data_IF_770816372311
#
_entry.id   IF_770816372311
#
_cell.length_a   1.000
_cell.length_b   1.000
_cell.length_c   1.000
_cell.angle_alpha   90.00
_cell.angle_beta   90.00
_cell.angle_gamma   90.00
#
_symmetry.space_group_name_H-M   'P 1'
#
loop_
_entity.id
_entity.type
_entity.pdbx_description
1 polymer ?
#
# COMPACT_ATOMS: atom_id res chain seq x y z
N UNK A 1 -44.18 -5.46 50.25
CA UNK A 1 -44.11 -6.43 48.70
C UNK A 1 -43.11 -6.23 48.46
N UNK A 2 -42.22 -7.16 48.35
CA UNK A 2 -40.82 -7.84 47.54
C UNK A 2 -41.50 -6.96 46.37
N UNK A 3 -40.01 -6.38 45.89
CA UNK A 3 -40.19 -6.18 44.45
C UNK A 3 -38.58 -6.94 44.19
N UNK A 4 -38.51 -7.63 43.82
CA UNK A 4 -36.94 -7.97 43.34
C UNK A 4 -36.98 -7.15 41.63
N UNK A 5 -35.69 -6.96 41.50
CA UNK A 5 -35.39 -5.82 40.45
C UNK A 5 -34.07 -7.20 39.50
N UNK A 6 -34.44 -7.48 39.06
CA UNK A 6 -33.41 -8.39 38.31
C UNK A 6 -32.77 -7.38 37.25
N UNK A 7 -31.09 -7.47 37.42
CA UNK A 7 -30.29 -6.65 36.51
C UNK A 7 -30.05 -7.50 35.82
N UNK A 8 -30.04 -6.40 34.69
CA UNK A 8 -29.58 -7.21 33.08
C UNK A 8 -28.05 -6.81 32.63
N UNK A 9 -27.05 -7.18 32.95
CA UNK A 9 -26.18 -7.12 32.31
C UNK A 9 -25.97 -7.04 30.92
N UNK A 10 -25.54 -6.03 30.02
CA UNK A 10 -25.19 -6.42 28.92
C UNK A 10 -24.02 -6.47 28.94
N UNK A 11 -22.91 -7.44 28.63
CA UNK A 11 -21.50 -7.37 27.52
C UNK A 11 -21.32 -6.72 26.77
N UNK A 12 -21.15 -5.93 27.26
CA UNK A 12 -20.54 -4.78 25.66
C UNK A 12 -19.30 -5.95 25.05
N UNK A 13 -19.50 -6.43 24.37
CA UNK A 13 -18.32 -6.99 23.22
C UNK A 13 -17.95 -5.82 22.44
N UNK A 14 -16.25 -5.58 22.50
CA UNK A 14 -15.85 -4.18 22.30
C UNK A 14 -15.85 -4.51 20.37
N UNK A 15 -16.92 -3.44 19.83
CA UNK A 15 -16.80 -3.61 18.27
C UNK A 15 -15.55 -3.12 17.86
N UNK A 16 -14.38 -3.48 18.08
CA UNK A 16 -13.08 -2.85 17.44
C UNK A 16 -12.20 -3.70 16.83
N UNK A 17 -12.37 -5.00 16.75
CA UNK A 17 -11.83 -6.04 15.91
C UNK A 17 -11.89 -6.64 14.51
N UNK A 18 -13.24 -6.05 14.42
CA UNK A 18 -13.97 -6.66 13.00
C UNK A 18 -14.32 -6.04 11.80
N UNK A 19 -13.26 -4.86 11.71
CA UNK A 19 -13.45 -4.00 10.17
C UNK A 19 -11.80 -4.58 9.43
N UNK A 20 -11.32 -5.66 10.61
CA UNK A 20 -10.21 -6.86 9.67
C UNK A 20 -10.99 -7.62 8.57
N UNK A 21 -12.31 -7.59 8.45
CA UNK A 21 -12.53 -8.89 7.41
C UNK A 21 -13.72 -8.34 6.35
N UNK A 22 -12.94 -7.75 5.24
CA UNK A 22 -13.04 -8.18 4.12
C UNK A 22 -12.60 -6.93 2.84
N UNK A 23 -11.25 -7.05 3.12
CA UNK A 23 -10.23 -6.39 1.85
C UNK A 23 -10.43 -7.49 0.92
N UNK A 24 -10.88 -7.30 -0.34
CA UNK A 24 -11.01 -8.54 -1.34
C UNK A 24 -8.91 -8.92 -1.56
N UNK A 25 -8.35 -7.94 -1.47
CA UNK A 25 -7.18 -8.23 -1.49
C UNK A 25 -6.50 -8.44 -0.08
N UNK A 26 -6.10 -9.96 -0.26
CA UNK A 26 -4.98 -10.39 1.15
C UNK A 26 -3.78 -10.69 0.57
N UNK A 27 -3.34 -10.95 1.81
CA UNK A 27 -1.52 -11.34 1.65
C UNK A 27 -1.43 -12.79 0.80
N UNK A 28 -0.54 -12.81 0.46
CA UNK A 28 0.17 -14.40 -0.07
C UNK A 28 0.56 -14.82 1.18
N UNK A 29 0.48 -16.70 1.39
CA UNK A 29 0.76 -17.54 1.92
C UNK A 29 2.15 -16.82 2.79
N UNK A 30 2.05 -17.16 4.10
CA UNK A 30 3.61 -16.98 4.60
C UNK A 30 3.79 -15.30 5.19
N UNK A 31 2.65 -14.38 4.32
CA UNK A 31 2.56 -12.62 4.81
C UNK A 31 1.35 -12.76 5.85
N UNK A 32 1.70 -11.11 6.51
CA UNK A 32 0.56 -10.76 7.06
C UNK A 32 0.33 -9.38 6.73
N UNK A 33 -0.78 -8.29 7.21
CA UNK A 33 0.06 -7.34 7.14
C UNK A 33 0.42 -6.43 8.16
N UNK A 34 1.53 -5.58 8.03
CA UNK A 34 2.28 -4.93 8.47
C UNK A 34 1.77 -4.58 9.90
N UNK A 35 0.91 -3.77 9.76
CA UNK A 35 -0.05 -2.46 10.92
C UNK A 35 0.54 -1.72 11.31
N UNK A 36 1.83 -1.32 10.54
CA UNK A 36 2.65 0.04 10.94
C UNK A 36 1.71 1.46 11.57
N UNK A 37 0.39 1.60 10.69
CA UNK A 37 -0.53 2.56 11.22
C UNK A 37 -1.94 1.65 11.03
N UNK A 38 -3.26 2.80 11.42
CA UNK A 38 -4.61 2.09 10.90
C UNK A 38 -4.77 2.46 9.29
N UNK A 39 -5.27 0.55 8.82
CA UNK A 39 -5.11 0.79 7.10
C UNK A 39 -3.70 0.35 6.59
N UNK A 40 -2.66 0.04 7.48
CA UNK A 40 -1.46 -0.17 6.96
C UNK A 40 -1.53 -1.84 6.39
N UNK A 41 -1.94 -1.95 4.80
CA UNK A 41 -2.43 -3.16 4.27
C UNK A 41 -0.76 -3.42 3.30
N UNK A 42 0.00 -3.32 4.13
CA UNK A 42 1.27 -3.35 3.70
C UNK A 42 1.78 -5.14 3.81
N UNK A 43 1.72 -5.77 3.10
CA UNK A 43 2.00 -7.64 3.26
C UNK A 43 3.88 -7.52 3.73
N UNK A 44 4.22 -8.15 4.79
CA UNK A 44 5.09 -8.39 5.12
C UNK A 44 5.64 -9.77 6.01
N UNK A 45 6.44 -10.24 6.59
CA UNK A 45 6.42 -11.69 6.96
C UNK A 45 5.97 -11.17 9.02
N UNK A 46 5.54 -13.00 9.11
CA UNK A 46 5.34 -12.56 10.68
C UNK A 46 5.97 -12.07 11.69
N UNK A 47 7.54 -11.74 11.76
CA UNK A 47 8.68 -11.21 12.71
C UNK A 47 8.91 -9.82 12.41
N UNK A 48 8.57 -9.28 11.02
CA UNK A 48 8.40 -7.91 10.36
C UNK A 48 6.97 -7.49 11.35
N UNK A 49 5.95 -7.86 11.09
CA UNK A 49 4.72 -7.10 11.69
C UNK A 49 5.24 -7.43 13.23
N UNK A 50 6.05 -8.25 13.75
CA UNK A 50 6.13 -8.09 15.14
C UNK A 50 7.09 -6.84 15.83
N UNK A 51 7.93 -6.57 14.83
CA UNK A 51 8.99 -5.79 15.15
C UNK A 51 8.34 -4.40 15.03
N UNK A 52 7.28 -4.06 14.10
CA UNK A 52 7.10 -2.98 13.53
C UNK A 52 5.31 -2.74 14.85
N UNK A 53 5.14 -3.41 15.62
CA UNK A 53 4.61 -3.24 16.58
C UNK A 53 5.25 -3.10 18.03
N UNK A 54 6.40 -3.33 17.88
CA UNK A 54 7.20 -3.04 19.11
C UNK A 54 7.87 -1.77 18.86
N UNK A 55 8.08 -1.33 17.73
CA UNK A 55 8.70 0.18 17.34
C UNK A 55 7.66 1.07 17.18
N UNK A 56 6.20 0.53 16.76
CA UNK A 56 5.04 1.34 17.28
C UNK A 56 5.35 1.64 18.63
N UNK A 57 5.14 1.16 19.96
CA UNK A 57 4.97 1.40 21.44
C UNK A 57 6.36 2.03 21.93
N UNK A 58 7.35 1.92 21.34
CA UNK A 58 8.85 2.24 21.57
C UNK A 58 8.80 3.53 20.92
N UNK A 59 8.23 4.05 19.94
CA UNK A 59 8.89 5.24 19.29
C UNK A 59 8.10 6.74 20.18
N UNK A 60 7.31 6.52 21.03
CA UNK A 60 7.27 7.88 21.89
C UNK A 60 8.56 8.34 22.77
N UNK A 61 9.04 7.53 23.53
CA UNK A 61 10.48 6.78 23.97
C UNK A 61 11.63 7.74 23.41
N UNK A 62 11.49 7.46 22.56
CA UNK A 62 12.74 7.68 21.02
C UNK A 62 12.70 8.87 20.57
N UNK A 63 11.63 9.40 20.64
CA UNK A 63 11.35 11.29 20.57
C UNK A 63 12.33 12.05 21.72
N UNK A 64 12.46 13.14 21.06
CA UNK A 64 13.23 14.50 21.54
C UNK A 64 11.97 14.83 22.76
N UNK A 65 12.19 15.64 24.06
CA UNK A 65 11.35 15.84 24.99
C UNK A 65 10.31 16.94 24.38
N UNK A 66 9.01 16.61 23.84
CA UNK A 66 8.01 18.41 23.66
C UNK A 66 8.02 18.17 22.23
N UNK A 67 8.58 17.25 21.56
CA UNK A 67 9.10 17.19 19.76
C UNK A 67 8.63 16.04 19.36
N UNK A 68 8.51 15.86 17.94
CA UNK A 68 8.25 14.71 16.87
C UNK A 68 9.53 14.49 16.63
N UNK A 69 10.80 15.17 16.83
CA UNK A 69 11.89 14.86 16.45
C UNK A 69 12.48 13.52 17.16
N UNK A 70 13.01 12.85 16.33
CA UNK A 70 13.79 11.70 17.17
C UNK A 70 15.00 12.02 17.74
N UNK A 71 15.37 11.46 19.06
CA UNK A 71 16.90 11.21 19.51
C UNK A 71 17.59 10.94 18.56
N UNK A 72 19.20 11.42 19.25
CA UNK A 72 20.48 10.61 18.44
C UNK A 72 20.18 9.42 18.30
N UNK A 73 20.72 8.96 16.86
CA UNK A 73 20.76 7.48 16.49
C UNK A 73 19.43 6.81 16.03
N UNK A 74 18.09 7.69 16.30
CA UNK A 74 17.05 7.39 15.90
C UNK A 74 16.37 8.12 14.68
N UNK A 75 15.79 8.00 14.04
CA UNK A 75 14.90 8.42 12.49
C UNK A 75 13.20 7.84 12.51
N UNK A 76 12.81 9.07 11.74
CA UNK A 76 11.28 8.87 11.47
C UNK A 76 11.70 7.21 10.57
N UNK A 77 10.81 6.46 10.45
CA UNK A 77 10.13 4.97 10.14
C UNK A 77 9.61 5.46 8.71
N UNK A 78 9.16 6.52 8.35
CA UNK A 78 8.55 6.79 6.88
C UNK A 78 7.83 5.64 6.39
N UNK A 79 7.11 4.61 6.98
CA UNK A 79 6.28 3.47 6.64
C UNK A 79 5.12 4.24 5.80
N UNK A 80 4.58 5.63 5.82
CA UNK A 80 4.03 6.87 4.75
C UNK A 80 4.50 7.87 5.49
N UNK A 81 4.38 9.43 4.20
CA UNK A 81 4.76 10.51 5.03
C UNK A 81 4.60 11.41 6.36
N UNK A 82 3.50 10.47 6.66
CA UNK A 82 3.01 10.86 8.15
C UNK A 82 3.74 10.12 9.10
N UNK A 83 4.17 9.36 9.01
CA UNK A 83 4.30 7.66 10.39
C UNK A 83 6.27 8.36 10.56
N UNK A 84 5.81 9.33 11.76
CA UNK A 84 7.14 9.83 12.48
C UNK A 84 7.23 8.81 14.03
N UNK A 85 6.98 8.16 13.72
CA UNK A 85 7.42 6.88 14.60
C UNK A 85 9.01 6.75 14.61
N UNK A 86 9.72 6.62 15.66
CA UNK A 86 11.67 7.15 15.80
C UNK A 86 11.72 5.39 15.68
N UNK A 87 12.66 5.51 15.25
CA UNK A 87 12.90 3.88 14.89
C UNK A 87 14.45 4.10 14.70
N UNK A 88 15.20 2.63 14.70
CA UNK A 88 16.92 2.80 14.13
C UNK A 88 16.88 3.02 12.47
N UNK A 89 17.73 3.24 12.05
CA UNK A 89 18.10 3.54 10.64
C UNK A 89 17.80 2.29 9.58
N UNK A 90 18.16 0.91 10.01
CA UNK A 90 17.73 -0.07 9.36
C UNK A 90 16.12 -0.27 9.26
N UNK A 91 15.52 -0.13 10.25
CA UNK A 91 13.96 -0.23 10.31
C UNK A 91 13.33 0.68 9.03
N UNK A 92 14.17 1.71 8.84
CA UNK A 92 13.22 2.74 7.80
C UNK A 92 13.42 1.96 6.62
N UNK A 93 14.79 1.70 6.68
CA UNK A 93 15.12 1.05 4.79
C UNK A 93 14.82 -0.21 4.82
N UNK A 94 14.24 -1.12 6.03
CA UNK A 94 13.03 -2.12 6.03
C UNK A 94 12.04 -1.65 5.80
N UNK A 95 10.85 -0.31 6.43
CA UNK A 95 10.27 -0.28 5.94
C UNK A 95 9.62 0.24 4.37
N UNK A 96 10.51 0.82 3.86
CA UNK A 96 10.58 1.48 2.53
C UNK A 96 10.48 0.32 1.89
N UNK A 97 11.38 -0.78 2.53
CA UNK A 97 11.40 -2.36 1.09
C UNK A 97 10.34 -2.76 1.04
N UNK A 98 9.90 -2.81 2.45
CA UNK A 98 8.03 -3.46 2.26
C UNK A 98 7.47 -2.96 1.58
N UNK A 99 7.27 -1.19 1.52
CA UNK A 99 6.43 -0.49 0.88
C UNK A 99 6.77 -0.76 -0.53
N UNK A 100 7.99 -1.20 -1.14
CA UNK A 100 8.39 -1.18 -2.73
C UNK A 100 8.17 -2.41 -2.89
N UNK A 101 7.89 -3.47 -2.50
CA UNK A 101 7.58 -4.63 -2.28
C UNK A 101 5.99 -5.64 -2.23
N UNK A 102 5.15 -4.47 -1.67
CA UNK A 102 3.85 -4.63 -1.56
C UNK A 102 2.60 -5.07 -2.50
N UNK A 103 3.21 -4.36 -4.07
CA UNK A 103 2.06 -5.50 -4.89
C UNK A 103 3.04 -7.12 -4.88
N UNK A 104 4.18 -7.45 -5.00
CA UNK A 104 4.32 -9.01 -4.72
C UNK A 104 3.93 -9.67 -3.79
N UNK A 105 3.54 -9.08 -2.80
CA UNK A 105 2.97 -9.95 -1.43
C UNK A 105 1.94 -9.97 -1.27
N UNK A 106 0.69 -9.32 -2.43
CA UNK A 106 -0.50 -9.33 -2.27
C UNK A 106 -1.10 -11.16 -3.56
N UNK A 107 -2.01 -11.69 -2.84
CA UNK A 107 -2.75 -12.83 -3.27
C UNK A 107 -2.86 -12.58 -4.86
N UNK A 108 -3.72 -10.98 -5.12
CA UNK A 108 -3.89 -10.50 -6.40
C UNK A 108 -3.80 -8.84 -6.40
N UNK A 109 -2.80 -8.30 -6.77
CA UNK A 109 -2.58 -6.63 -6.37
C UNK A 109 -3.68 -6.06 -7.91
N UNK A 110 -4.14 -6.93 -8.73
CA UNK A 110 -5.10 -6.56 -9.66
C UNK A 110 -6.86 -6.78 -9.27
N UNK A 111 -6.99 -6.86 -7.62
CA UNK A 111 -8.15 -7.05 -7.11
C UNK A 111 -8.21 -5.72 -5.78
N UNK A 112 -7.33 -4.78 -6.00
CA UNK A 112 -6.90 -3.80 -5.63
C UNK A 112 -8.63 -2.64 -5.47
N UNK A 113 -8.58 -1.86 -4.58
CA UNK A 113 -9.37 -1.05 -5.13
C UNK A 113 -9.11 -0.22 -5.87
N UNK A 114 -9.50 0.91 -6.85
CA UNK A 114 -9.46 1.56 -7.66
C UNK A 114 -8.79 2.95 -7.23
N UNK A 115 -7.61 3.93 -7.33
CA UNK A 115 -6.94 4.43 -6.95
C UNK A 115 -7.40 5.75 -7.14
N UNK A 116 -6.20 6.66 -6.83
CA UNK A 116 -6.76 8.42 -7.46
C UNK A 116 -5.72 8.62 -8.98
N UNK A 117 -5.24 7.50 -9.36
CA UNK A 117 -4.84 7.16 -10.87
C UNK A 117 -5.34 6.82 -12.18
N UNK A 118 -5.44 7.30 -12.88
CA UNK A 118 -6.23 6.97 -13.87
C UNK A 118 -5.33 6.41 -15.13
N UNK A 119 -5.59 5.97 -16.70
CA UNK A 119 -4.36 5.40 -17.05
C UNK A 119 -5.73 5.55 -18.35
N UNK A 120 -4.25 5.59 -19.61
CA UNK A 120 -5.25 5.96 -21.07
C UNK A 120 -4.15 5.26 -21.94
N UNK A 121 -4.30 4.27 -22.95
CA UNK A 121 -3.50 4.39 -24.03
C UNK A 121 -3.77 4.71 -25.51
N UNK A 122 -3.17 4.85 -26.13
CA UNK A 122 -2.80 5.47 -27.63
C UNK A 122 -2.00 4.87 -28.16
N UNK A 123 -2.76 3.68 -28.99
CA UNK A 123 -1.74 2.47 -30.03
C UNK A 123 -1.19 1.80 -28.76
N UNK A 124 -0.03 1.95 -28.90
CA UNK A 124 0.90 0.95 -28.48
C UNK A 124 1.50 1.50 -27.17
N UNK A 125 0.98 2.87 -26.76
CA UNK A 125 1.89 3.77 -25.50
C UNK A 125 0.68 3.76 -24.23
N UNK A 126 1.33 3.25 -23.18
CA UNK A 126 0.62 3.71 -21.79
C UNK A 126 0.95 5.16 -21.24
N UNK A 127 -0.06 6.01 -21.00
CA UNK A 127 0.05 7.23 -19.56
C UNK A 127 -0.89 6.82 -18.74
N UNK A 128 -0.26 7.70 -17.77
CA UNK A 128 -0.96 8.37 -16.66
C UNK A 128 -1.11 9.62 -16.38
N UNK A 129 -2.35 9.70 -15.55
CA UNK A 129 -2.53 11.11 -14.88
C UNK A 129 -3.01 10.69 -13.28
N UNK A 130 -3.29 11.49 -12.36
CA UNK A 130 -3.56 11.56 -11.26
C UNK A 130 -3.64 12.07 -10.02
N UNK A 131 -4.24 11.84 -8.64
CA UNK A 131 -4.14 12.82 -7.21
C UNK A 131 -3.92 11.75 -6.38
N UNK A 132 -3.42 12.01 -5.10
CA UNK A 132 -3.77 11.22 -3.67
C UNK A 132 -2.56 10.21 -3.85
N UNK A 133 -1.09 10.58 -4.00
CA UNK A 133 0.11 10.14 -4.38
C UNK A 133 0.78 10.35 -3.15
N UNK A 134 1.74 9.86 -2.87
CA UNK A 134 3.11 10.70 -1.44
C UNK A 134 3.73 10.91 -2.49
N UNK A 135 3.83 12.93 -1.74
CA UNK A 135 4.46 13.95 -2.65
C UNK A 135 5.87 13.64 -2.80
N UNK A 136 6.36 13.66 -4.27
CA UNK A 136 7.42 13.58 -4.04
C UNK A 136 8.37 12.03 -4.54
N UNK A 137 7.16 11.03 -4.36
CA UNK A 137 7.78 9.56 -4.52
C UNK A 137 7.29 8.99 -5.69
N UNK A 138 8.24 7.90 -5.73
CA UNK A 138 7.86 6.95 -6.99
C UNK A 138 6.71 6.15 -7.12
N UNK A 139 6.02 6.41 -8.46
CA UNK A 139 4.60 5.46 -8.40
C UNK A 139 5.07 4.59 -9.56
N UNK A 140 5.27 3.87 -9.64
CA UNK A 140 5.48 2.07 -10.10
C UNK A 140 4.11 1.66 -10.55
N UNK A 141 4.42 1.30 -12.51
CA UNK A 141 3.26 0.80 -13.20
C UNK A 141 3.38 -0.94 -13.15
N UNK A 142 2.74 -1.80 -13.11
CA UNK A 142 2.70 -2.76 -13.41
C UNK A 142 1.49 -3.66 -13.93
N UNK A 143 1.21 -4.47 -15.19
CA UNK A 143 0.21 -5.08 -15.36
C UNK A 143 0.01 -6.56 -14.78
N UNK A 144 -1.39 -7.13 -14.48
CA UNK A 144 -1.40 -7.65 -14.28
C UNK A 144 -2.90 -8.37 -15.48
N UNK A 145 -2.84 -10.01 -14.94
CA UNK A 145 -3.82 -10.78 -15.90
C UNK A 145 -3.37 -10.73 -17.38
N UNK A 146 -2.18 -10.69 -17.05
CA UNK A 146 -1.28 -11.03 -18.99
C UNK A 146 -0.64 -12.29 -18.68
N UNK A 147 -1.02 -13.55 -18.34
CA UNK A 147 -0.49 -14.55 -18.58
C UNK A 147 0.92 -15.03 -17.58
N UNK A 148 1.50 -14.13 -16.92
CA UNK A 148 2.54 -13.75 -16.09
C UNK A 148 2.40 -14.23 -14.54
N UNK A 149 3.15 -14.91 -13.93
CA UNK A 149 3.02 -15.69 -12.62
C UNK A 149 3.54 -14.62 -11.87
N UNK A 150 3.79 -12.96 -12.10
CA UNK A 150 3.34 -11.88 -11.11
C UNK A 150 3.28 -10.62 -11.74
N UNK A 151 3.08 -9.63 -11.12
CA UNK A 151 3.02 -8.49 -11.51
C UNK A 151 3.80 -7.98 -12.71
N UNK A 152 3.90 -7.77 -13.64
CA UNK A 152 4.79 -7.14 -15.17
C UNK A 152 4.88 -5.92 -14.90
N UNK A 153 6.21 -5.54 -14.53
CA UNK A 153 6.95 -4.38 -14.15
C UNK A 153 6.65 -3.65 -16.12
N UNK A 154 6.20 -1.80 -15.82
CA UNK A 154 5.41 -1.47 -16.88
C UNK A 154 6.91 -0.41 -16.74
N UNK A 155 6.84 0.52 -15.72
CA UNK A 155 7.88 1.94 -15.59
C UNK A 155 7.05 2.28 -14.43
N UNK A 156 8.08 3.51 -14.13
CA UNK A 156 7.84 4.49 -13.27
C UNK A 156 7.63 5.84 -13.87
N UNK A 157 7.00 6.75 -12.46
CA UNK A 157 6.79 8.11 -12.45
C UNK A 157 7.26 8.79 -11.04
N UNK A 158 7.46 10.44 -11.26
CA UNK A 158 7.18 10.53 -9.93
C UNK A 158 6.59 11.72 -9.68
N UNK A 159 5.62 11.21 -8.22
CA UNK A 159 4.70 12.58 -8.31
C UNK A 159 5.48 13.90 -7.36
N UNK A 160 4.33 14.94 -8.30
CA UNK A 160 4.78 16.08 -7.28
C UNK A 160 4.29 16.58 -6.23
N UNK A 161 5.15 17.55 -5.63
CA UNK A 161 5.43 18.25 -4.17
C UNK A 161 3.95 17.91 -3.56
N UNK A 162 2.64 18.19 -4.85
CA UNK A 162 1.19 17.91 -4.31
C UNK A 162 0.51 16.38 -4.52
N UNK A 163 1.56 15.81 -4.35
CA UNK A 163 1.15 14.51 -4.74
C UNK A 163 0.23 13.75 -6.19
N UNK A 164 0.42 14.39 -7.14
CA UNK A 164 0.17 14.35 -8.54
C UNK A 164 0.80 14.19 -9.57
N UNK A 165 0.29 13.35 -10.68
CA UNK A 165 0.95 12.95 -12.03
C UNK A 165 0.02 14.38 -12.75
N UNK A 166 0.64 15.26 -12.98
CA UNK A 166 0.01 16.91 -13.87
C UNK A 166 -0.21 15.95 -15.30
N UNK A 167 -1.16 16.20 -15.67
CA UNK A 167 -1.11 15.91 -17.16
C UNK A 167 -1.09 14.15 -17.64
N UNK A 168 -1.40 13.98 -18.77
CA UNK A 168 -0.97 12.76 -19.39
C UNK A 168 0.67 12.20 -19.41
N UNK A 169 0.94 11.76 -18.81
CA UNK A 169 2.37 11.12 -18.53
C UNK A 169 3.00 10.01 -19.15
N UNK A 170 3.91 9.67 -20.28
CA UNK A 170 4.19 8.45 -20.38
C UNK A 170 4.69 7.19 -19.94
N UNK A 171 3.97 6.64 -19.72
CA UNK A 171 4.59 5.55 -18.25
C UNK A 171 5.30 4.42 -19.33
N UNK A 172 4.80 3.57 -20.64
CA UNK A 172 5.73 2.25 -21.06
C UNK A 172 5.05 2.34 -22.63
N UNK A 173 6.27 1.66 -23.57
CA UNK A 173 5.39 0.74 -24.88
C UNK A 173 4.72 -0.28 -24.49
N UNK A 174 3.96 -0.54 -24.66
CA UNK A 174 3.16 -2.33 -24.61
C UNK A 174 3.30 -2.87 -25.92
N UNK A 175 4.26 -3.72 -25.32
CA UNK A 175 4.19 -4.81 -26.64
C UNK A 175 2.95 -5.73 -26.46
N UNK A 176 2.49 -6.12 -27.40
CA UNK A 176 1.20 -7.55 -27.45
C UNK A 176 2.19 -8.70 -27.32
N UNK A 177 1.19 -9.52 -26.77
CA UNK A 177 1.38 -11.15 -26.29
C UNK A 177 0.58 -12.26 -26.64
N UNK A 178 0.95 -12.70 -27.64
CA UNK A 178 0.25 -14.08 -28.11
C UNK A 178 -0.77 -14.54 -27.33
N UNK A 179 -1.66 -14.95 -27.35
CA UNK A 179 -3.05 -15.29 -26.22
C UNK A 179 -3.18 -14.71 -25.70
N UNK A 180 -2.67 -13.14 -25.56
CA UNK A 180 -4.18 -12.83 -24.83
C UNK A 180 -5.24 -12.05 -25.49
N UNK A 181 -6.54 -12.79 -24.99
CA UNK A 181 -7.80 -12.84 -24.78
C UNK A 181 -8.42 -12.04 -24.35
N UNK A 182 -7.81 -11.63 -22.84
CA UNK A 182 -8.16 -10.27 -21.62
C UNK A 182 -7.54 -9.36 -21.78
N UNK A 183 -8.78 -8.19 -20.60
CA UNK A 183 -7.35 -6.79 -20.57
C UNK A 183 -6.53 -6.93 -19.55
N UNK A 184 -5.77 -6.36 -19.76
CA UNK A 184 -4.84 -6.53 -18.35
C UNK A 184 -5.24 -5.27 -17.57
N UNK A 185 -5.09 -5.33 -15.86
CA UNK A 185 -5.44 -4.87 -15.03
C UNK A 185 -4.04 -3.74 -14.84
N UNK A 186 -4.05 -2.41 -14.83
CA UNK A 186 -2.57 -1.92 -14.31
C UNK A 186 -2.71 -1.46 -13.00
N UNK A 187 -1.85 -1.89 -12.14
CA UNK A 187 -1.76 -1.87 -10.68
C UNK A 187 -0.64 -0.78 -10.68
N UNK A 188 -0.98 0.48 -9.38
CA UNK A 188 -0.14 1.51 -9.11
C UNK A 188 -0.04 1.36 -8.10
N UNK A 189 1.56 1.32 -7.73
CA UNK A 189 2.23 1.29 -6.49
C UNK A 189 2.70 2.36 -6.18
N UNK A 190 1.94 3.47 -5.03
CA UNK A 190 2.38 4.12 -4.60
C UNK A 190 3.78 4.24 -3.64
N UNK A 191 5.13 4.05 -3.70
CA UNK A 191 6.11 4.06 -2.81
C UNK A 191 6.19 4.70 -1.57
N UNK A 192 5.63 5.71 -1.67
CA UNK A 192 5.70 6.68 -0.64
C UNK A 192 5.12 6.05 1.01
N UNK A 193 3.66 4.95 0.42
CA UNK A 193 3.19 4.69 1.22
C UNK A 193 3.01 3.15 1.23
N UNK A 194 3.62 2.56 0.07
CA UNK A 194 3.31 1.07 -0.05
C UNK A 194 1.47 0.97 -0.55
N UNK A 195 1.22 1.69 -0.97
CA UNK A 195 -0.56 1.65 -0.81
C UNK A 195 -0.48 1.23 -2.43
N UNK A 196 -0.75 -0.32 -2.79
CA UNK A 196 -1.59 -0.40 -3.99
C UNK A 196 -3.04 -0.58 -4.35
N UNK A 197 -3.15 -0.15 -5.68
CA UNK A 197 -4.37 0.22 -6.01
C UNK A 197 -4.48 -0.02 -8.02
N UNK A 198 -5.51 0.01 -8.38
CA UNK A 198 -5.73 -0.04 -9.64
C UNK A 198 -5.99 1.43 -10.11
N UNK A 199 -5.07 1.71 -11.64
CA UNK A 199 -5.77 2.80 -12.16
C UNK A 199 -6.35 2.32 -13.10
N UNK A 200 -6.89 1.29 -13.72
CA UNK A 200 -7.72 0.85 -14.91
C UNK A 200 -7.21 -0.50 -15.51
N UNK A 201 -8.09 -0.39 -16.80
CA UNK A 201 -7.56 -2.00 -17.49
C UNK A 201 -6.93 -1.32 -19.09
N UNK A 202 -6.61 -2.06 -19.88
CA UNK A 202 -6.12 -1.60 -21.18
C UNK A 202 -6.18 -3.25 -22.10
N UNK A 203 -6.21 -2.81 -23.19
CA UNK A 203 -6.59 -3.97 -24.34
C UNK A 203 -5.22 -4.08 -25.24
N UNK A 204 -4.27 -3.24 -25.03
CA UNK A 204 -2.99 -2.85 -26.07
C UNK A 204 -2.15 -3.90 -24.87
N UNK A 205 -2.24 -4.94 -24.98
CA UNK A 205 -1.43 -6.20 -24.54
C UNK A 205 -2.40 -7.71 -25.80
N UNK A 206 -3.52 -7.12 -26.34
CA UNK A 206 -3.68 -7.71 -27.55
C UNK A 206 -3.28 -7.66 -28.54
N UNK A 207 -2.95 -9.27 -29.54
CA UNK A 207 -2.53 -9.06 -31.06
C UNK A 207 -3.89 -10.75 -31.41
#
# INVERSE_FOLDING_TARGET
MLALATGAQALAVPADAAVQRQSPYTCKQGFVWREAFADDLVCVTPAIRTQTRAENAAGPSNQQPGSVFCKQGFVWRESRPSDLVCVVPPSRDQARSDNANAPYRLVDPGATPRGGVQITTSGNYLYATGTGLSPNNTVRFSAVGINTVGPYSLGFLVANAQGALSGWNYVATISCRAQQNGPATIVVLDQGSGRVTTGGITYAFQC
#
